data_IF_321476250562
#
_entry.id   IF_321476250562
#
_cell.length_a   1.000
_cell.length_b   1.000
_cell.length_c   1.000
_cell.angle_alpha   90.00
_cell.angle_beta   90.00
_cell.angle_gamma   90.00
#
_symmetry.space_group_name_H-M   'P 1'
#
loop_
_entity.id
_entity.type
_entity.pdbx_description
1 polymer ?
#
# COMPACT_ATOMS: atom_id res chain seq x y z
N UNK A 1 0.17 -7.48 1.11
CA UNK A 1 -0.70 -7.52 2.05
C UNK A 1 0.14 -8.19 3.19
N UNK A 2 -0.62 -7.29 4.64
CA UNK A 2 0.07 -7.40 5.73
C UNK A 2 -1.37 -8.56 6.46
N UNK A 3 -0.99 -9.73 6.57
CA UNK A 3 -2.04 -10.49 7.84
C UNK A 3 -1.53 -10.92 9.48
N UNK A 4 -2.11 -10.68 9.83
CA UNK A 4 -2.30 -10.72 11.83
C UNK A 4 -3.37 -12.27 11.75
N UNK A 5 -2.93 -13.08 12.57
CA UNK A 5 -3.89 -13.67 13.03
C UNK A 5 -3.02 -14.29 14.49
N UNK A 6 -4.18 -15.66 15.23
CA UNK A 6 -3.69 -16.09 15.73
C UNK A 6 -2.17 -16.64 15.91
N UNK A 7 -1.65 -16.92 14.83
CA UNK A 7 -0.23 -17.54 14.05
C UNK A 7 0.75 -16.74 14.19
N UNK A 8 0.55 -15.52 14.17
CA UNK A 8 0.79 -14.04 14.13
C UNK A 8 0.83 -13.36 13.05
N UNK A 9 2.10 -12.68 12.37
CA UNK A 9 1.51 -11.53 11.33
C UNK A 9 2.68 -12.54 10.76
N UNK A 10 2.10 -12.03 8.61
CA UNK A 10 2.69 -12.29 7.89
C UNK A 10 2.59 -11.51 6.70
N UNK A 11 3.78 -10.98 6.40
CA UNK A 11 4.09 -10.17 5.17
C UNK A 11 4.00 -11.05 3.70
N UNK A 12 2.93 -10.92 2.96
CA UNK A 12 2.60 -11.65 1.75
C UNK A 12 2.73 -11.11 0.89
N UNK A 13 3.57 -11.38 -0.77
CA UNK A 13 3.58 -10.85 -1.75
C UNK A 13 2.00 -11.29 -2.80
N UNK A 14 2.03 -10.56 -3.38
CA UNK A 14 0.44 -10.35 -4.83
C UNK A 14 0.99 -11.74 -5.68
N UNK A 15 2.33 -12.66 -5.46
CA UNK A 15 2.17 -13.87 -5.85
C UNK A 15 2.24 -14.93 -5.13
N UNK A 16 1.72 -14.48 -3.55
CA UNK A 16 2.09 -15.41 -2.38
C UNK A 16 3.32 -15.86 -1.66
N UNK A 17 4.29 -15.53 -2.01
CA UNK A 17 5.31 -15.26 -1.27
C UNK A 17 5.36 -14.62 -0.08
N UNK A 18 6.32 -15.33 1.00
CA UNK A 18 5.92 -14.65 2.31
C UNK A 18 7.53 -14.32 2.44
N UNK A 19 7.37 -12.62 2.77
CA UNK A 19 8.50 -12.01 2.97
C UNK A 19 8.33 -11.21 4.18
N UNK A 20 7.79 -12.30 5.47
CA UNK A 20 7.84 -11.72 6.74
C UNK A 20 9.36 -11.15 7.20
N UNK A 21 10.50 -12.09 7.09
CA UNK A 21 11.86 -12.17 7.31
C UNK A 21 12.28 -10.71 6.57
N UNK A 22 11.90 -10.66 5.21
CA UNK A 22 12.53 -9.37 4.60
C UNK A 22 12.08 -8.03 5.38
N UNK A 23 11.25 -7.66 6.34
CA UNK A 23 10.41 -6.28 6.29
C UNK A 23 10.48 -6.16 7.89
N UNK A 24 11.56 -6.82 8.58
CA UNK A 24 11.33 -6.73 10.35
C UNK A 24 10.50 -5.18 10.36
N UNK A 25 10.56 -4.38 10.41
CA UNK A 25 10.43 -2.68 11.04
C UNK A 25 8.89 -2.84 10.55
N UNK A 26 8.10 -3.10 9.36
CA UNK A 26 6.66 -3.27 9.35
C UNK A 26 6.21 -4.63 9.82
N UNK A 27 7.12 -5.70 10.46
CA UNK A 27 6.45 -7.12 10.68
C UNK A 27 5.86 -6.37 12.28
N UNK A 28 7.05 -5.86 12.68
CA UNK A 28 6.88 -4.95 14.56
C UNK A 28 5.72 -4.19 14.38
N UNK A 29 5.42 -3.05 13.32
CA UNK A 29 4.27 -2.05 13.65
C UNK A 29 3.20 -2.57 13.03
N UNK A 30 2.87 -4.04 12.55
CA UNK A 30 1.61 -4.38 12.54
C UNK A 30 1.55 -5.23 13.50
N UNK A 31 2.23 -5.69 13.71
CA UNK A 31 2.38 -6.72 15.35
C UNK A 31 1.59 -5.74 16.85
N UNK A 32 1.93 -4.40 16.28
CA UNK A 32 1.33 -3.37 17.63
C UNK A 32 -0.13 -2.64 17.38
N UNK A 33 -0.44 -2.94 15.90
CA UNK A 33 -1.81 -2.43 15.63
C UNK A 33 -2.88 -3.01 17.11
N UNK A 34 -4.15 -2.10 17.45
CA UNK A 34 -4.77 -2.66 18.35
C UNK A 34 -6.14 -3.64 17.63
N UNK A 35 -6.21 -4.91 17.02
CA UNK A 35 -6.65 -5.35 16.94
C UNK A 35 -6.47 -7.16 17.16
N UNK A 36 -7.04 -8.27 17.28
CA UNK A 36 -6.43 -9.45 17.15
C UNK A 36 -6.79 -9.81 16.04
N UNK A 37 -7.38 -9.58 14.92
CA UNK A 37 -7.19 -10.27 13.57
C UNK A 37 -7.37 -9.38 12.27
N UNK A 38 -6.33 -9.05 11.43
CA UNK A 38 -6.52 -8.78 10.17
C UNK A 38 -5.95 -8.92 8.76
N UNK A 39 -6.74 -8.40 7.71
CA UNK A 39 -5.79 -8.35 6.64
C UNK A 39 -6.30 -7.11 6.06
N UNK A 40 -4.49 -6.42 5.91
CA UNK A 40 -4.61 -5.30 5.19
C UNK A 40 -3.79 -5.17 3.88
N UNK A 41 -4.28 -4.85 2.87
CA UNK A 41 -3.96 -4.38 1.73
C UNK A 41 -2.86 -3.03 1.80
N UNK A 42 -1.60 -3.17 1.53
CA UNK A 42 -0.47 -2.39 1.36
C UNK A 42 0.60 -2.97 0.35
N UNK A 43 1.38 -1.60 0.27
CA UNK A 43 3.17 -1.91 -0.59
C UNK A 43 4.17 -1.67 0.35
N UNK A 44 5.32 -2.56 0.34
CA UNK A 44 6.39 -2.37 1.43
C UNK A 44 6.76 -1.28 0.25
N UNK A 45 7.32 0.03 0.57
CA UNK A 45 7.99 0.91 0.30
C UNK A 45 9.66 1.20 1.20
N UNK A 46 10.67 1.74 0.37
CA UNK A 46 11.30 2.83 0.92
C UNK A 46 11.79 4.04 0.71
N UNK A 47 11.94 5.12 1.32
CA UNK A 47 11.69 6.35 1.25
C UNK A 47 13.52 6.39 1.51
N UNK A 48 13.45 7.72 0.70
CA UNK A 48 15.06 8.59 0.45
C UNK A 48 14.86 9.57 1.65
N UNK A 49 15.55 10.20 1.92
CA UNK A 49 15.47 11.43 2.79
C UNK A 49 14.73 12.42 2.72
N UNK A 50 14.01 12.67 1.38
CA UNK A 50 13.24 13.82 0.97
C UNK A 50 11.40 13.02 1.38
N UNK A 51 11.37 11.62 2.06
CA UNK A 51 10.25 11.11 2.78
C UNK A 51 9.62 10.31 1.39
N UNK A 52 10.45 10.69 -0.27
CA UNK A 52 9.66 10.29 -0.87
C UNK A 52 10.27 8.31 -1.28
N UNK A 53 8.83 7.74 -1.89
CA UNK A 53 9.01 6.22 -1.65
C UNK A 53 10.23 6.18 -3.28
N UNK A 54 11.42 5.58 -2.99
CA UNK A 54 11.67 5.00 -4.18
C UNK A 54 12.28 3.48 -4.47
N UNK A 55 11.48 2.97 -5.87
CA UNK A 55 11.22 2.03 -5.95
C UNK A 55 12.71 0.72 -5.96
N UNK A 56 13.58 1.18 -6.31
CA UNK A 56 14.71 0.59 -6.78
C UNK A 56 15.39 0.42 -5.41
N UNK A 57 15.11 1.12 -4.10
CA UNK A 57 16.01 0.77 -2.76
C UNK A 57 14.90 -0.84 -2.20
N UNK A 58 13.99 -1.21 -2.47
CA UNK A 58 13.22 -1.93 -1.77
C UNK A 58 13.84 -3.39 -2.50
N UNK A 59 14.29 -3.21 -3.83
CA UNK A 59 14.43 -4.27 -4.84
C UNK A 59 15.96 -5.16 -3.73
N UNK A 60 16.60 -4.08 -3.37
CA UNK A 60 17.65 -4.15 -2.57
C UNK A 60 17.79 -4.84 -1.11
N UNK A 61 18.15 -6.18 -0.93
CA UNK A 61 17.88 -6.80 0.13
C UNK A 61 18.38 -6.24 1.78
N UNK A 62 19.47 -5.45 1.43
CA UNK A 62 20.65 -4.26 2.35
C UNK A 62 18.76 -3.23 3.06
N UNK A 63 18.15 -3.17 1.74
CA UNK A 63 17.72 -1.67 3.04
C UNK A 63 15.94 -2.04 3.05
N UNK A 64 15.77 -3.98 2.99
CA UNK A 64 14.62 -4.12 3.44
C UNK A 64 13.89 -4.52 5.07
N UNK A 65 15.54 -3.71 5.68
CA UNK A 65 14.90 -3.28 7.31
C UNK A 65 14.56 -2.21 7.46
N UNK A 66 14.36 -1.63 6.75
CA UNK A 66 14.11 -0.19 6.98
C UNK A 66 12.86 0.06 5.80
N UNK A 67 12.20 -0.79 5.21
CA UNK A 67 11.02 -1.05 4.38
C UNK A 67 9.88 -0.41 5.79
N UNK A 68 9.04 0.20 5.24
CA UNK A 68 7.54 0.65 6.10
C UNK A 68 6.64 0.17 5.09
N UNK A 69 5.38 -0.28 5.46
CA UNK A 69 4.09 -0.90 4.84
C UNK A 69 3.41 0.43 4.82
N UNK A 70 2.90 0.54 3.46
CA UNK A 70 2.03 1.76 2.92
C UNK A 70 0.85 1.60 3.10
N UNK A 71 -0.03 1.36 4.09
CA UNK A 71 -1.40 0.63 3.98
C UNK A 71 -2.35 1.71 3.23
N UNK A 72 -3.38 1.13 2.29
CA UNK A 72 -3.75 1.46 1.41
C UNK A 72 -5.68 0.96 1.25
N UNK A 73 -5.80 0.00 1.64
CA UNK A 73 -7.02 -0.67 1.66
C UNK A 73 -6.96 -1.81 2.89
N UNK A 74 -8.70 -1.98 3.85
CA UNK A 74 -8.47 -3.09 4.92
C UNK A 74 -9.42 -4.31 4.71
N UNK A 75 -9.14 -5.35 4.64
CA UNK A 75 -9.96 -6.70 3.90
C UNK A 75 -10.63 -7.20 4.57
N UNK A 76 -9.94 -7.59 5.95
CA UNK A 76 -10.72 -8.28 6.79
C UNK A 76 -10.11 -7.36 8.46
N UNK A 77 -11.21 -7.31 9.62
CA UNK A 77 -10.69 -6.84 10.59
C UNK A 77 -11.65 -8.00 11.69
N UNK A 78 -11.08 -8.33 12.66
CA UNK A 78 -11.96 -9.24 13.86
C UNK A 78 -12.56 -10.34 13.54
N UNK A 79 -12.14 -10.67 12.25
CA UNK A 79 -13.16 -11.93 11.53
C UNK A 79 -14.12 -11.20 10.56
N UNK A 80 -14.38 -10.03 10.89
CA UNK A 80 -15.54 -9.04 9.58
C UNK A 80 -15.02 -9.44 7.67
N UNK A 81 -15.49 -9.86 7.50
CA UNK A 81 -15.36 -9.97 5.90
C UNK A 81 -15.35 -8.21 5.54
N UNK A 82 -14.69 -7.79 5.42
CA UNK A 82 -14.69 -6.34 4.51
C UNK A 82 -15.20 -6.28 2.87
N UNK A 83 -14.91 -6.99 2.61
CA UNK A 83 -14.57 -7.16 0.72
C UNK A 83 -16.03 -6.60 -0.04
N UNK A 84 -16.95 -7.04 1.09
CA UNK A 84 -18.45 -6.44 0.33
C UNK A 84 -18.83 -5.21 1.00
N UNK A 85 -17.99 -4.48 1.88
CA UNK A 85 -18.46 -3.19 2.11
C UNK A 85 -17.91 -1.99 1.37
N UNK A 86 -18.42 -0.92 0.89
CA UNK A 86 -17.86 0.53 0.55
C UNK A 86 -16.36 0.37 0.55
N UNK A 87 -15.95 1.42 -0.40
CA UNK A 87 -14.47 1.79 0.04
C UNK A 87 -14.29 2.67 1.37
N UNK A 88 -15.26 3.52 1.38
CA UNK A 88 -15.32 4.74 2.80
C UNK A 88 -15.66 3.87 3.79
N UNK A 89 -16.60 2.66 3.47
CA UNK A 89 -16.23 2.37 5.12
C UNK A 89 -15.26 1.46 5.57
N UNK A 90 -14.49 0.69 4.39
CA UNK A 90 -13.43 0.10 4.48
C UNK A 90 -11.79 0.88 5.18
N UNK A 91 -12.16 2.45 4.58
CA UNK A 91 -11.05 3.28 4.95
C UNK A 91 -11.04 3.83 5.83
N UNK A 92 -12.53 4.05 6.28
CA UNK A 92 -12.91 4.42 8.10
C UNK A 92 -12.09 3.84 8.66
N UNK A 93 -12.64 2.37 8.79
CA UNK A 93 -11.94 1.17 9.68
C UNK A 93 -10.30 1.21 9.82
N UNK A 94 -9.53 1.48 8.67
CA UNK A 94 -8.27 1.66 8.01
C UNK A 94 -7.52 2.20 9.16
N UNK A 95 -8.29 3.54 8.76
CA UNK A 95 -8.16 5.03 9.79
C UNK A 95 -7.83 4.68 10.97
N UNK A 96 -8.63 4.07 11.60
CA UNK A 96 -8.82 3.83 13.19
C UNK A 96 -7.74 2.64 13.80
N UNK A 97 -7.20 1.36 12.77
CA UNK A 97 -6.55 0.85 12.54
C UNK A 97 -5.24 1.11 13.14
N UNK A 98 -5.10 1.98 11.93
CA UNK A 98 -3.45 2.69 11.58
C UNK A 98 -3.26 3.89 12.52
N UNK A 99 -4.18 4.32 13.30
CA UNK A 99 -4.03 5.82 14.11
C UNK A 99 -2.88 5.76 15.46
N UNK A 100 -2.07 6.65 15.21
CA UNK A 100 -1.06 6.37 15.98
C UNK A 100 0.29 6.50 15.45
N UNK A 101 1.74 7.10 16.03
CA UNK A 101 2.73 6.82 15.79
C UNK A 101 3.05 5.17 15.65
N UNK A 102 3.17 4.83 14.28
CA UNK A 102 3.60 2.97 14.49
C UNK A 102 4.87 3.44 13.66
N UNK A 103 6.22 3.46 13.66
CA UNK A 103 7.24 2.93 13.02
C UNK A 103 7.29 2.04 11.88
N UNK A 104 7.22 1.97 11.14
CA UNK A 104 7.03 0.69 9.96
C UNK A 104 5.93 0.82 9.43
N UNK A 105 4.58 1.46 9.26
CA UNK A 105 3.10 1.44 8.49
C UNK A 105 2.95 3.01 8.49
N UNK A 106 2.66 3.06 7.39
CA UNK A 106 2.06 4.83 7.23
C UNK A 106 0.67 4.14 6.27
N UNK A 107 -0.32 5.30 7.19
CA UNK A 107 -1.41 5.12 5.91
C UNK A 107 -1.37 6.21 4.84
N UNK A 108 -1.66 5.27 3.46
CA UNK A 108 -1.95 6.15 2.63
C UNK A 108 -2.94 7.00 2.31
N UNK A 109 -2.78 7.97 2.28
CA UNK A 109 -3.58 9.30 2.46
C UNK A 109 -4.53 8.95 1.28
N UNK A 110 -5.76 9.53 0.90
CA UNK A 110 -6.64 9.32 -0.08
C UNK A 110 -7.50 10.90 0.07
N UNK A 111 -7.69 11.58 -0.78
CA UNK A 111 -8.45 13.04 -1.31
C UNK A 111 -9.65 12.24 -2.17
N UNK A 112 -10.37 13.18 -1.61
CA UNK A 112 -11.96 13.16 -2.51
C UNK A 112 -11.56 14.48 -2.96
N UNK A 113 -12.54 14.13 -4.59
CA UNK A 113 -12.51 15.42 -5.58
C UNK A 113 -12.02 14.77 -6.74
N UNK A 114 -11.98 15.97 -8.26
CA UNK A 114 -11.41 16.05 -8.77
C UNK A 114 -10.02 15.51 -9.33
N UNK A 115 -9.68 14.37 -9.79
CA UNK A 115 -8.20 13.37 -10.15
C UNK A 115 -7.43 14.32 -10.77
N UNK A 116 -7.87 15.26 -11.71
CA UNK A 116 -6.90 15.64 -12.44
C UNK A 116 -6.28 16.64 -11.66
N UNK A 117 -7.27 17.81 -10.22
CA UNK A 117 -6.38 18.72 -9.56
C UNK A 117 -4.79 17.39 -9.04
N UNK A 118 -5.41 16.02 -7.89
CA UNK A 118 -4.57 15.27 -7.70
C UNK A 118 -3.67 15.03 -8.31
N UNK A 119 -3.97 14.85 -9.68
CA UNK A 119 -2.59 14.60 -10.53
C UNK A 119 -1.82 15.10 -10.59
N UNK A 120 -2.03 16.63 -11.03
CA UNK A 120 -1.23 17.62 -11.20
C UNK A 120 0.18 18.14 -9.79
N UNK A 121 -1.00 17.79 -8.35
CA UNK A 121 0.04 17.81 -7.28
C UNK A 121 0.90 16.41 -7.14
N UNK A 122 0.48 16.02 -7.55
CA UNK A 122 1.50 14.52 -7.93
C UNK A 122 2.49 14.56 -8.31
N UNK A 123 2.52 15.24 -9.83
CA UNK A 123 3.91 15.52 -10.75
C UNK A 123 5.09 16.35 -9.94
N UNK A 124 5.02 16.74 -8.66
CA UNK A 124 6.06 17.16 -8.10
C UNK A 124 6.92 15.70 -7.24
N UNK A 125 6.69 14.75 -7.28
CA UNK A 125 7.68 13.85 -7.26
C UNK A 125 6.38 12.34 -7.58
N UNK A 126 5.37 12.37 -7.58
CA UNK A 126 5.01 10.78 -7.75
C UNK A 126 4.71 10.06 -9.10
N UNK A 127 5.11 8.59 -8.61
CA UNK A 127 5.22 7.66 -9.79
C UNK A 127 3.80 7.58 -10.44
N UNK A 128 2.47 8.30 -9.88
CA UNK A 128 1.43 8.28 -10.29
C UNK A 128 0.20 8.24 -9.21
N UNK A 129 -1.12 8.14 -9.47
CA UNK A 129 -1.96 8.08 -8.78
C UNK A 129 -2.73 6.63 -8.62
N UNK A 130 -3.57 5.90 -7.91
CA UNK A 130 -4.92 5.27 -8.26
C UNK A 130 -5.89 5.93 -7.88
N UNK A 131 -7.17 6.17 -8.56
CA UNK A 131 -8.03 6.53 -8.69
C UNK A 131 -9.27 5.24 -8.27
N UNK A 132 -10.22 5.26 -7.41
CA UNK A 132 -10.94 4.13 -6.89
C UNK A 132 -12.42 4.84 -6.68
N UNK A 133 -12.84 4.18 -7.39
CA UNK A 133 -14.31 4.69 -7.32
C UNK A 133 -15.49 4.67 -6.05
N UNK A 134 -15.20 5.96 -5.31
CA UNK A 134 -16.91 5.57 -4.13
C UNK A 134 -18.00 4.46 -4.13
N UNK A 135 -18.16 3.85 -3.15
CA UNK A 135 -19.10 2.75 -2.99
C UNK A 135 -18.86 1.49 -3.53
N UNK A 136 -17.39 1.54 -4.00
CA UNK A 136 -16.51 0.44 -4.86
C UNK A 136 -16.31 -0.35 -3.91
N UNK A 137 -16.80 -2.40 -3.86
CA UNK A 137 -16.24 -2.82 -3.33
C UNK A 137 -14.72 -3.59 -3.89
N UNK A 138 -14.48 -4.71 -2.44
CA UNK A 138 -13.34 -4.89 -3.09
C UNK A 138 -12.60 -5.89 -3.96
N UNK A 139 -12.10 -5.77 -4.80
CA UNK A 139 -11.74 -7.13 -5.92
C UNK A 139 -10.60 -7.40 -6.23
N UNK A 140 -9.89 -8.93 -6.11
CA UNK A 140 -8.47 -9.03 -6.00
C UNK A 140 -8.34 -9.27 -7.69
N UNK A 141 -7.40 -8.20 -7.66
CA UNK A 141 -6.89 -8.28 -9.06
C UNK A 141 -7.05 -6.67 -9.83
N UNK A 142 -7.42 -7.06 -11.37
CA UNK A 142 -8.05 -5.72 -11.93
C UNK A 142 -9.42 -5.08 -11.46
N UNK A 143 -9.48 -4.04 -11.56
CA UNK A 143 -10.99 -3.42 -11.36
C UNK A 143 -11.33 -2.62 -12.01
N UNK A 144 -12.46 -2.62 -12.78
CA UNK A 144 -12.92 -1.19 -13.74
C UNK A 144 -13.12 -0.51 -12.86
N UNK A 145 -13.41 -0.14 -11.41
CA UNK A 145 -13.54 0.64 -10.58
C UNK A 145 -12.19 1.48 -9.81
N UNK A 146 -10.93 1.19 -10.28
CA UNK A 146 -9.62 1.45 -10.11
C UNK A 146 -9.17 1.69 -11.21
N UNK A 147 -8.53 3.41 -11.44
CA UNK A 147 -7.76 3.49 -12.47
C UNK A 147 -6.45 3.97 -11.92
N UNK A 148 -5.51 3.02 -12.68
CA UNK A 148 -4.09 3.54 -12.35
C UNK A 148 -3.52 4.86 -13.12
N UNK A 149 -3.33 5.89 -12.94
CA UNK A 149 -2.89 7.13 -13.89
C UNK A 149 -1.42 6.87 -13.51
N UNK A 150 0.02 6.71 -14.38
CA UNK A 150 0.94 7.19 -14.18
C UNK A 150 1.29 8.08 -14.45
N UNK A 151 2.53 8.30 -13.94
CA UNK A 151 3.20 10.15 -13.90
C UNK A 151 4.31 9.88 -15.50
N UNK A 152 3.89 10.12 -16.40
CA UNK A 152 5.32 10.03 -17.59
C UNK A 152 6.35 10.65 -17.43
N UNK A 153 6.88 11.64 -16.60
CA UNK A 153 7.94 12.70 -16.00
C UNK A 153 8.51 11.40 -14.74
N UNK A 154 7.76 10.52 -14.02
CA UNK A 154 8.78 9.92 -13.23
C UNK A 154 9.74 8.88 -13.65
N UNK A 155 11.20 8.96 -13.25
CA UNK A 155 12.04 8.04 -13.47
C UNK A 155 11.94 7.03 -13.31
N UNK A 156 11.04 6.25 -12.25
CA UNK A 156 10.53 4.99 -12.51
C UNK A 156 9.42 4.03 -13.43
N UNK A 157 9.11 5.12 -13.54
CA UNK A 157 7.72 4.60 -15.04
C UNK A 157 8.22 4.67 -16.41
N UNK A 158 9.60 6.10 -16.65
CA UNK A 158 10.64 5.91 -18.04
C UNK A 158 11.04 4.50 -18.15
N UNK A 159 11.71 4.00 -16.76
CA UNK A 159 12.19 2.80 -16.99
C UNK A 159 11.96 1.39 -17.36
N UNK A 160 10.55 1.23 -16.83
CA UNK A 160 9.45 0.14 -17.02
C UNK A 160 9.51 0.51 -18.45
N UNK A 161 9.00 1.39 -19.03
CA UNK A 161 9.02 1.49 -20.70
C UNK A 161 10.20 1.09 -21.50
N UNK A 162 11.35 1.25 -20.69
CA UNK A 162 12.73 1.24 -21.20
C UNK A 162 12.88 -0.59 -20.89
N UNK A 163 12.40 -1.14 -19.98
CA UNK A 163 12.67 -2.40 -19.80
C UNK A 163 11.53 -3.06 -20.82
N UNK A 164 10.26 -2.75 -20.97
CA UNK A 164 9.54 -3.38 -22.32
C UNK A 164 9.94 -3.66 -23.28
N UNK A 165 10.26 -2.25 -23.68
CA UNK A 165 11.22 -2.51 -25.02
C UNK A 165 11.82 -3.17 -25.71
N UNK A 166 12.84 -4.23 -24.89
CA UNK A 166 13.94 -4.68 -24.61
C UNK A 166 13.65 -6.09 -24.80
N UNK A 167 12.32 -6.69 -24.91
CA UNK A 167 11.73 -7.82 -25.24
C UNK A 167 11.63 -8.59 -26.46
#
# INVERSE_FOLDING_TARGET
MARRDAAGVRLITRHGNDFTARFPLAVEAVTRLPANSFLLDGEAIVTNERGLAVFDLIRHKRHGADAVLLAFDLIELDGEDLRRSPIEHRKRKLVKLVRGPHPGIVLNEHYEGDGAIVFIACKLGCEGIVSKRLGSLYRSGRSQHWLKIKNPAAPAVNREAEEDWGR
#
